data_IF_941977300318
#
_entry.id   IF_941977300318
#
_cell.length_a   1.000
_cell.length_b   1.000
_cell.length_c   1.000
_cell.angle_alpha   90.00
_cell.angle_beta   90.00
_cell.angle_gamma   90.00
#
_symmetry.space_group_name_H-M   'P 1'
#
loop_
_entity.id
_entity.type
_entity.pdbx_description
1 polymer ?
#
# COMPACT_ATOMS: atom_id res chain seq x y z
N UNK A 1 9.60 -26.40 32.01
CA UNK A 1 8.14 -25.96 30.50
C UNK A 1 8.43 -24.77 30.31
N UNK A 2 8.36 -24.01 28.99
CA UNK A 2 8.59 -23.04 28.67
C UNK A 2 7.37 -21.92 28.74
N UNK A 3 7.47 -20.88 29.09
CA UNK A 3 6.00 -19.98 28.69
C UNK A 3 5.28 -19.92 27.64
N UNK A 4 6.01 -20.57 26.66
CA UNK A 4 5.26 -20.96 25.31
C UNK A 4 4.25 -21.98 25.41
N UNK A 5 4.45 -23.13 25.82
CA UNK A 5 3.88 -24.14 26.08
C UNK A 5 2.87 -23.98 27.44
N UNK A 6 2.91 -23.21 27.79
CA UNK A 6 1.98 -23.15 28.96
C UNK A 6 0.72 -22.17 28.32
N UNK A 7 1.11 -21.39 27.16
CA UNK A 7 -0.03 -20.07 26.25
C UNK A 7 -0.79 -21.08 25.58
N UNK A 8 0.00 -21.78 24.96
CA UNK A 8 -0.14 -22.58 24.26
C UNK A 8 -1.46 -23.80 24.44
N UNK A 9 -1.29 -24.12 25.80
CA UNK A 9 -2.16 -25.43 26.57
C UNK A 9 -3.29 -24.23 27.11
N UNK A 10 -3.01 -23.26 27.26
CA UNK A 10 -4.28 -22.65 27.95
C UNK A 10 -5.27 -22.27 26.64
N UNK A 11 -4.70 -21.87 25.61
CA UNK A 11 -5.42 -21.29 24.41
C UNK A 11 -5.89 -22.80 23.76
N UNK A 12 -5.56 -23.63 23.84
CA UNK A 12 -6.33 -25.25 23.26
C UNK A 12 -6.97 -25.68 24.39
N UNK A 13 -7.02 -25.25 25.77
CA UNK A 13 -7.99 -25.45 27.06
C UNK A 13 -9.71 -24.37 26.18
N UNK A 14 -9.02 -23.20 26.11
CA UNK A 14 -10.14 -22.01 26.12
C UNK A 14 -11.02 -22.36 24.43
N UNK A 15 -10.39 -23.04 23.67
CA UNK A 15 -11.16 -23.70 22.58
C UNK A 15 -11.86 -24.76 22.50
N UNK A 16 -11.76 -25.09 23.80
CA UNK A 16 -12.66 -26.89 24.08
C UNK A 16 -13.53 -26.13 24.93
N UNK A 17 -13.60 -25.39 25.91
CA UNK A 17 -14.88 -24.79 26.78
C UNK A 17 -15.88 -24.29 25.71
N UNK A 18 -14.81 -23.45 24.77
CA UNK A 18 -16.26 -22.16 24.06
C UNK A 18 -16.38 -23.65 22.48
N UNK A 19 -17.31 -24.25 22.42
CA UNK A 19 -17.63 -25.22 21.50
C UNK A 19 -18.05 -24.08 19.91
N UNK A 20 -16.39 -23.84 19.85
CA UNK A 20 -16.17 -23.36 18.60
C UNK A 20 -15.82 -25.15 17.70
N UNK A 21 -16.54 -25.51 17.39
CA UNK A 21 -16.05 -26.94 16.41
C UNK A 21 -15.45 -25.97 15.27
N UNK A 22 -14.34 -25.85 15.55
CA UNK A 22 -13.28 -25.38 13.79
C UNK A 22 -13.06 -26.26 13.26
N UNK A 23 -13.90 -26.72 12.28
CA UNK A 23 -14.18 -27.60 11.57
C UNK A 23 -12.21 -27.70 10.74
N UNK A 24 -12.02 -28.79 11.12
CA UNK A 24 -10.40 -29.52 10.26
C UNK A 24 -10.54 -29.32 8.78
N UNK A 25 -11.01 -27.76 8.51
CA UNK A 25 -10.93 -27.54 6.92
C UNK A 25 -8.99 -27.74 6.46
N UNK A 26 -9.09 -28.62 5.79
CA UNK A 26 -7.80 -29.79 5.50
C UNK A 26 -7.04 -28.74 5.04
N UNK A 27 -5.44 -28.68 5.40
CA UNK A 27 -4.42 -28.21 5.67
C UNK A 27 -4.18 -27.82 4.17
N UNK A 28 -4.92 -26.30 3.99
CA UNK A 28 -4.81 -25.68 2.65
C UNK A 28 -3.20 -25.27 3.00
N UNK A 29 -2.46 -25.90 2.21
CA UNK A 29 -0.86 -25.41 1.90
C UNK A 29 -0.98 -23.95 2.14
N UNK A 30 0.21 -23.02 3.45
CA UNK A 30 0.16 -21.75 3.91
C UNK A 30 0.91 -22.06 2.47
N UNK A 31 0.45 -21.03 1.15
CA UNK A 31 1.26 -20.50 0.07
C UNK A 31 2.12 -19.51 1.42
N UNK A 32 3.45 -19.66 1.07
CA UNK A 32 4.27 -18.66 1.44
C UNK A 32 3.88 -16.81 1.14
N UNK A 33 3.16 -16.13 2.33
CA UNK A 33 2.96 -14.62 1.72
C UNK A 33 3.67 -14.00 1.38
N UNK A 34 3.34 -14.19 -0.71
CA UNK A 34 4.79 -13.66 -1.36
C UNK A 34 5.13 -11.97 -0.04
N UNK A 35 5.79 -11.89 -0.23
CA UNK A 35 6.32 -10.16 0.88
C UNK A 35 5.81 -9.11 -0.19
N UNK A 36 4.96 -8.75 -0.40
CA UNK A 36 4.55 -7.72 -1.20
C UNK A 36 5.54 -7.40 -1.24
N UNK A 37 6.21 -6.90 -2.63
CA UNK A 37 7.17 -5.79 -3.21
C UNK A 37 7.10 -4.69 -2.67
N UNK A 38 8.50 -4.04 -2.10
CA UNK A 38 7.86 -2.86 -1.11
C UNK A 38 7.34 -2.14 -1.84
N UNK A 39 6.93 -0.64 -2.18
CA UNK A 39 6.58 0.10 -3.05
C UNK A 39 7.82 1.06 -3.36
N UNK A 40 8.32 1.45 -4.61
CA UNK A 40 9.35 2.43 -4.78
C UNK A 40 8.75 3.57 -4.81
N UNK A 41 10.31 5.02 -4.78
CA UNK A 41 9.99 6.33 -4.57
C UNK A 41 9.05 6.54 -5.98
N UNK A 42 9.48 5.52 -7.34
CA UNK A 42 8.86 6.37 -8.59
C UNK A 42 7.43 5.72 -8.72
N UNK A 43 6.94 4.27 -8.08
CA UNK A 43 5.68 3.89 -8.53
C UNK A 43 4.77 4.69 -7.53
N UNK A 44 5.52 5.24 -6.39
CA UNK A 44 4.64 6.27 -5.32
C UNK A 44 4.36 7.23 -6.53
N UNK A 45 5.34 7.72 -6.87
CA UNK A 45 5.11 9.07 -7.62
C UNK A 45 3.96 9.26 -8.82
N UNK A 46 4.52 7.97 -9.57
CA UNK A 46 3.70 7.89 -10.37
C UNK A 46 2.12 8.22 -10.38
N UNK A 47 2.01 6.82 -9.37
CA UNK A 47 0.19 6.78 -8.44
C UNK A 47 -0.13 8.20 -8.38
N UNK A 48 0.70 8.93 -7.89
CA UNK A 48 0.24 10.32 -6.73
C UNK A 48 -0.08 11.41 -8.38
N UNK A 49 1.01 11.11 -8.94
CA UNK A 49 1.11 12.16 -10.48
C UNK A 49 -0.15 11.80 -11.57
N UNK A 50 -0.47 10.20 -11.65
CA UNK A 50 -2.08 10.20 -12.37
C UNK A 50 -2.92 10.82 -11.43
N UNK A 51 -2.96 10.65 -9.89
CA UNK A 51 -4.00 10.97 -9.03
C UNK A 51 -4.82 12.54 -9.13
N UNK A 52 -3.42 12.90 -9.23
CA UNK A 52 -2.90 14.53 -9.61
C UNK A 52 -4.04 14.65 -10.76
N UNK A 53 -3.65 14.10 -12.06
CA UNK A 53 -3.91 14.29 -13.35
C UNK A 53 -5.23 14.20 -13.45
N UNK A 54 -6.06 12.79 -12.73
CA UNK A 54 -7.26 12.86 -12.68
C UNK A 54 -8.29 14.32 -12.29
N UNK A 55 -7.56 14.85 -11.20
CA UNK A 55 -8.47 15.70 -10.69
C UNK A 55 -7.92 16.94 -11.17
N UNK A 56 -7.23 17.15 -11.84
CA UNK A 56 -7.10 18.51 -13.23
C UNK A 56 -8.29 18.22 -14.43
N UNK A 57 -7.83 16.97 -14.80
CA UNK A 57 -9.02 16.88 -15.98
C UNK A 57 -10.17 16.59 -15.61
N UNK A 58 -10.81 16.21 -14.11
CA UNK A 58 -12.60 16.49 -13.59
C UNK A 58 -12.52 17.55 -13.70
N UNK A 59 -11.61 18.63 -13.10
CA UNK A 59 -12.13 20.12 -12.96
C UNK A 59 -12.11 20.83 -13.85
N UNK A 60 -11.33 20.44 -15.35
CA UNK A 60 -11.41 21.26 -16.29
C UNK A 60 -12.39 20.29 -17.27
N UNK A 61 -13.01 19.59 -16.83
CA UNK A 61 -14.31 18.61 -17.62
C UNK A 61 -14.08 18.03 -19.25
N UNK A 62 -12.22 17.59 -18.80
CA UNK A 62 -11.98 17.13 -19.85
C UNK A 62 -11.55 15.50 -19.64
N UNK A 63 -10.69 14.42 -20.46
CA UNK A 63 -10.40 13.30 -20.05
C UNK A 63 -9.38 13.28 -19.95
N UNK A 64 -9.06 12.44 -18.34
CA UNK A 64 -7.63 12.64 -18.24
C UNK A 64 -7.09 11.73 -18.97
N UNK A 65 -5.40 11.82 -18.66
CA UNK A 65 -4.55 11.56 -19.32
C UNK A 65 -4.13 10.03 -19.25
N UNK A 66 -4.38 8.75 -19.71
CA UNK A 66 -3.77 7.67 -19.05
C UNK A 66 -2.20 7.03 -18.69
N UNK A 67 -2.50 6.38 -17.99
CA UNK A 67 -1.17 6.13 -17.18
C UNK A 67 -0.08 5.94 -18.13
N UNK A 68 -0.64 5.15 -19.16
CA UNK A 68 0.76 4.98 -20.14
C UNK A 68 1.44 6.72 -20.41
N UNK A 69 0.65 7.63 -21.01
CA UNK A 69 0.56 8.92 -21.96
C UNK A 69 2.11 9.90 -20.35
N UNK A 70 1.12 9.14 -19.28
CA UNK A 70 2.13 10.12 -18.12
C UNK A 70 3.48 9.31 -17.47
N UNK A 71 3.60 7.72 -17.94
CA UNK A 71 5.14 7.48 -18.30
C UNK A 71 5.79 8.09 -19.27
N UNK A 72 5.46 7.67 -20.08
CA UNK A 72 5.86 8.68 -21.53
C UNK A 72 6.58 9.83 -21.08
N UNK A 73 6.14 10.57 -20.60
CA UNK A 73 6.45 12.30 -20.52
C UNK A 73 7.56 12.21 -19.61
N UNK A 74 8.44 10.90 -19.07
CA UNK A 74 9.59 10.73 -18.31
C UNK A 74 9.73 11.78 -16.99
N UNK A 75 8.83 12.42 -16.44
CA UNK A 75 8.87 13.25 -15.90
C UNK A 75 9.58 13.10 -14.38
N UNK A 76 9.42 11.52 -13.71
CA UNK A 76 10.39 11.15 -12.71
C UNK A 76 12.13 11.67 -13.05
N UNK A 77 12.10 11.19 -14.66
CA UNK A 77 13.61 11.64 -15.42
C UNK A 77 14.29 13.00 -14.45
N UNK A 78 13.24 13.82 -14.74
CA UNK A 78 13.45 15.43 -14.80
C UNK A 78 13.33 15.89 -13.31
N UNK A 79 12.68 15.13 -12.90
CA UNK A 79 12.71 15.64 -10.92
C UNK A 79 14.07 15.33 -10.82
N UNK A 80 14.23 16.57 -9.52
CA UNK A 80 15.47 16.98 -8.91
C UNK A 80 15.35 15.51 -7.53
N UNK A 81 16.85 14.86 -7.49
CA UNK A 81 17.21 13.72 -6.42
C UNK A 81 16.45 13.92 -5.08
N UNK A 82 16.81 15.01 -4.63
CA UNK A 82 16.13 15.81 -3.21
C UNK A 82 14.44 15.53 -3.21
N UNK A 83 13.75 15.56 -4.74
CA UNK A 83 12.38 15.37 -4.30
C UNK A 83 12.31 13.52 -4.49
N UNK A 84 12.85 13.20 -5.28
CA UNK A 84 12.81 11.91 -5.50
C UNK A 84 13.44 10.97 -4.13
N UNK A 85 13.93 11.70 -3.17
CA UNK A 85 14.12 11.41 -1.77
C UNK A 85 12.81 11.28 -1.16
N UNK A 86 11.86 12.31 -1.25
CA UNK A 86 10.80 12.65 -0.46
C UNK A 86 9.58 11.49 -1.11
N UNK A 87 9.97 11.63 -2.13
CA UNK A 87 8.87 10.04 -2.58
C UNK A 87 10.00 8.50 -2.36
N UNK A 88 10.85 8.31 -2.23
CA UNK A 88 11.05 7.32 -1.51
C UNK A 88 11.04 7.52 0.19
N UNK A 89 10.97 8.14 0.83
CA UNK A 89 9.98 8.19 2.14
C UNK A 89 8.87 7.94 2.40
N UNK A 90 7.78 8.67 1.27
CA UNK A 90 7.05 8.39 1.55
C UNK A 90 6.20 6.91 0.93
N UNK A 91 6.95 6.75 -0.36
CA UNK A 91 6.92 5.13 -0.45
C UNK A 91 7.14 4.03 0.67
N UNK A 92 7.93 4.20 1.70
CA UNK A 92 8.34 3.37 2.73
C UNK A 92 7.08 3.81 3.87
N UNK A 93 5.71 4.93 3.93
CA UNK A 93 5.33 5.22 4.40
C UNK A 93 3.76 4.51 3.78
N UNK A 94 4.31 3.69 2.70
CA UNK A 94 2.86 3.22 1.69
C UNK A 94 2.22 3.79 1.17
N UNK A 95 3.13 5.23 0.90
CA UNK A 95 2.22 6.30 0.24
C UNK A 95 0.98 6.62 -0.10
N UNK A 96 0.77 7.65 1.12
CA UNK A 96 -0.05 7.83 1.06
C UNK A 96 -0.55 8.87 -0.13
N UNK A 97 -1.87 9.31 -0.20
CA UNK A 97 -2.29 10.50 -0.85
C UNK A 97 -1.75 11.57 -0.61
N UNK A 98 -1.26 12.13 -1.45
CA UNK A 98 -0.55 13.56 -1.50
C UNK A 98 -1.74 14.51 -1.55
N UNK A 99 -1.75 15.62 -0.70
CA UNK A 99 -2.54 16.79 -0.45
C UNK A 99 -2.39 17.67 -1.69
N UNK A 100 -3.40 17.77 -2.18
CA UNK A 100 -4.12 18.60 -3.40
C UNK A 100 -2.61 20.33 -3.05
N UNK A 101 -1.50 20.87 -3.91
CA UNK A 101 -0.68 21.86 -3.89
C UNK A 101 -1.52 22.97 -3.70
N UNK A 102 -2.79 22.15 -4.25
CA UNK A 102 -4.06 23.90 -4.27
C UNK A 102 -4.89 24.29 -3.36
N UNK A 103 -4.50 23.12 -2.00
CA UNK A 103 -5.18 23.03 -0.95
C UNK A 103 -4.35 23.32 0.45
N UNK A 104 -3.51 24.56 0.21
CA UNK A 104 -3.01 24.94 1.40
C UNK A 104 -3.41 26.28 1.85
N UNK A 105 -4.63 26.55 2.51
CA UNK A 105 -4.85 27.57 3.04
C UNK A 105 -6.45 28.27 2.81
N UNK A 106 -7.06 27.30 3.93
CA UNK A 106 -8.82 27.95 4.03
C UNK A 106 -8.44 28.41 5.27
#
# INVERSE_FOLDING_TARGET
MSKAENCQKAFEQLLRTCAIDVPALGKRKITPVKRKRAMTGYNCFTKNLYAAEKKTAEREGRKPMSYKQLISMKTWSTTPDKQKGIWNDLATQGCPPVPDPHNVGG
#
